data_IF_743500881148
#
_entry.id   IF_743500881148
#
_cell.length_a   1.000
_cell.length_b   1.000
_cell.length_c   1.000
_cell.angle_alpha   90.00
_cell.angle_beta   90.00
_cell.angle_gamma   90.00
#
_symmetry.space_group_name_H-M   'P 1'
#
loop_
_entity.id
_entity.type
_entity.pdbx_description
1 polymer ?
#
# COMPACT_ATOMS: atom_id res chain seq x y z
N UNK A 1 -11.40 19.18 -0.12
CA UNK A 1 -12.14 18.15 -0.64
C UNK A 1 -11.56 18.20 -1.96
N UNK A 2 -10.80 18.35 -3.26
CA UNK A 2 -10.14 19.03 -4.38
C UNK A 2 -9.22 17.65 -4.45
N UNK A 3 -9.00 16.88 -3.06
CA UNK A 3 -8.27 15.65 -3.54
C UNK A 3 -8.93 14.13 -4.14
N UNK A 4 -8.14 13.90 -5.08
CA UNK A 4 -8.77 12.49 -5.23
C UNK A 4 -8.47 11.58 -4.21
N UNK A 5 -7.43 11.60 -3.07
CA UNK A 5 -7.68 10.49 -2.48
C UNK A 5 -8.50 11.10 -1.14
N UNK A 6 -9.38 11.89 -0.98
CA UNK A 6 -10.55 12.03 -0.05
C UNK A 6 -11.41 11.15 -0.87
N UNK A 7 -11.81 10.91 -2.18
CA UNK A 7 -12.51 10.28 -2.49
C UNK A 7 -12.38 8.80 -2.80
N UNK A 8 -11.28 8.20 -3.25
CA UNK A 8 -10.65 6.83 -3.53
C UNK A 8 -10.59 6.35 -1.48
N UNK A 9 -10.16 7.50 -0.71
CA UNK A 9 -10.47 6.61 0.94
C UNK A 9 -11.56 6.58 1.67
N UNK A 10 -12.54 7.66 0.97
CA UNK A 10 -13.95 7.57 1.42
C UNK A 10 -14.48 6.09 0.87
N UNK A 11 -14.57 5.88 -0.59
CA UNK A 11 -15.22 4.66 -1.00
C UNK A 11 -14.70 3.76 -0.62
N UNK A 12 -13.33 3.56 -0.07
CA UNK A 12 -12.62 2.16 0.53
C UNK A 12 -13.08 2.01 1.71
N UNK A 13 -13.24 3.05 2.68
CA UNK A 13 -13.78 3.09 4.16
C UNK A 13 -15.17 2.27 4.37
N UNK A 14 -16.05 2.84 3.11
CA UNK A 14 -17.36 1.85 3.14
C UNK A 14 -17.37 0.44 2.11
N UNK A 15 -16.44 0.18 1.05
CA UNK A 15 -16.21 -1.03 0.76
C UNK A 15 -15.52 -1.75 1.66
N UNK A 16 -14.73 -1.63 2.62
CA UNK A 16 -13.95 -2.12 3.78
C UNK A 16 -15.22 -2.72 4.82
N UNK A 17 -16.05 -1.79 5.27
CA UNK A 17 -17.12 -2.42 5.81
C UNK A 17 -18.07 -3.54 5.34
N UNK A 18 -18.32 -3.47 4.03
CA UNK A 18 -18.91 -4.99 3.06
C UNK A 18 -18.26 -6.12 2.62
N UNK A 19 -16.86 -5.75 2.60
CA UNK A 19 -15.73 -6.70 2.79
C UNK A 19 -16.01 -7.30 4.03
N UNK A 20 -15.75 -6.62 5.53
CA UNK A 20 -15.72 -7.53 6.59
C UNK A 20 -16.93 -8.03 7.07
N UNK A 21 -17.88 -7.66 5.96
CA UNK A 21 -19.50 -8.21 6.36
C UNK A 21 -19.56 -9.74 5.61
N UNK A 22 -18.87 -9.52 4.55
CA UNK A 22 -18.48 -11.10 3.69
C UNK A 22 -19.19 -10.67 2.59
N UNK A 23 -20.09 -9.87 2.28
CA UNK A 23 -20.17 -8.99 0.65
C UNK A 23 -19.14 -9.38 -0.22
N UNK A 24 -20.10 -10.70 -1.23
CA UNK A 24 -18.93 -10.89 -2.25
C UNK A 24 -19.30 -9.91 -3.58
N UNK A 25 -18.09 -9.76 -4.52
CA UNK A 25 -17.49 -8.53 -5.30
C UNK A 25 -17.92 -7.60 -4.75
N UNK A 26 -19.07 -6.97 -4.65
CA UNK A 26 -19.52 -5.61 -4.63
C UNK A 26 -18.22 -4.95 -3.62
N UNK A 27 -17.71 -4.90 -2.57
CA UNK A 27 -16.23 -4.47 -2.53
C UNK A 27 -15.32 -4.16 -3.20
N UNK A 28 -15.14 -5.05 -3.76
CA UNK A 28 -13.59 -4.85 -4.98
C UNK A 28 -14.40 -4.20 -6.13
N UNK A 29 -15.78 -4.02 -6.62
CA UNK A 29 -16.12 -3.59 -7.60
C UNK A 29 -16.18 -1.48 -7.14
N UNK A 30 -16.56 -1.19 -5.91
CA UNK A 30 -16.71 -0.30 -5.66
C UNK A 30 -15.22 0.28 -5.57
N UNK A 31 -14.26 -0.20 -5.21
CA UNK A 31 -12.75 0.08 -5.20
C UNK A 31 -11.93 0.37 -6.57
N UNK A 32 -12.68 -0.77 -7.78
CA UNK A 32 -12.40 -0.32 -8.57
C UNK A 32 -13.04 0.95 -9.56
N UNK A 33 -14.17 1.32 -9.26
CA UNK A 33 -14.81 2.98 -9.39
C UNK A 33 -13.77 3.43 -9.24
N UNK A 34 -13.29 3.65 -7.67
CA UNK A 34 -12.32 4.35 -7.15
C UNK A 34 -11.35 4.52 -8.20
N UNK A 35 -10.71 3.54 -8.34
CA UNK A 35 -9.28 3.33 -8.93
C UNK A 35 -9.63 4.28 -10.54
N UNK A 36 -10.57 3.61 -11.29
CA UNK A 36 -10.98 4.07 -12.18
C UNK A 36 -10.90 5.81 -12.62
N UNK A 37 -11.38 6.21 -11.43
CA UNK A 37 -11.50 7.63 -11.05
C UNK A 37 -10.46 8.35 -10.88
N UNK A 38 -9.54 7.63 -9.87
CA UNK A 38 -8.30 8.56 -9.34
C UNK A 38 -7.21 7.84 -9.45
N UNK A 39 -7.13 7.39 -10.21
CA UNK A 39 -6.07 6.42 -10.25
C UNK A 39 -5.19 6.12 -8.90
N UNK A 40 -6.19 5.64 -7.80
CA UNK A 40 -5.25 4.94 -6.79
C UNK A 40 -6.33 3.86 -6.41
N UNK A 41 -5.35 2.69 -6.32
CA UNK A 41 -6.22 1.42 -6.20
C UNK A 41 -5.78 0.83 -5.02
N UNK A 42 -7.07 0.97 -3.94
CA UNK A 42 -7.05 -0.04 -2.39
C UNK A 42 -7.63 -1.12 -2.36
N UNK A 43 -7.19 -2.08 -2.49
CA UNK A 43 -7.67 -3.50 -2.23
C UNK A 43 -8.87 -3.39 -0.67
N UNK A 44 -10.02 -3.85 -0.49
CA UNK A 44 -11.26 -3.52 0.20
C UNK A 44 -10.76 -4.44 1.49
N UNK A 45 -10.40 -5.36 1.44
CA UNK A 45 -9.19 -6.13 2.28
C UNK A 45 -8.42 -5.65 3.53
N UNK A 46 -7.81 -4.71 2.58
CA UNK A 46 -6.51 -4.12 3.52
C UNK A 46 -7.10 -3.15 4.82
N UNK A 47 -6.11 -3.50 5.97
CA UNK A 47 -6.66 -2.48 7.22
C UNK A 47 -5.84 -1.47 7.20
N UNK A 48 -6.49 0.01 7.43
CA UNK A 48 -6.12 1.44 7.56
C UNK A 48 -6.62 1.72 8.31
N UNK A 49 -5.34 2.51 9.16
CA UNK A 49 -6.05 3.16 10.71
C UNK A 49 -6.30 4.83 10.41
N UNK A 50 -6.58 5.37 11.49
CA UNK A 50 -7.19 6.75 11.39
C UNK A 50 -6.13 8.16 11.13
N UNK A 51 -6.53 8.79 10.38
CA UNK A 51 -6.04 10.21 9.74
C UNK A 51 -4.56 9.68 8.63
N UNK A 52 -5.40 9.02 7.86
CA UNK A 52 -4.48 8.48 6.54
C UNK A 52 -4.27 9.15 5.85
N UNK A 53 -3.61 9.39 4.75
CA UNK A 53 -3.64 10.49 3.71
C UNK A 53 -2.52 10.20 2.76
N UNK A 54 -2.81 9.88 0.77
CA UNK A 54 -2.44 10.50 0.01
C UNK A 54 -2.50 11.68 -0.70
N UNK A 55 -1.42 12.17 -0.86
CA UNK A 55 -0.64 12.86 -1.51
C UNK A 55 -0.96 12.99 -3.07
N UNK A 56 -1.21 13.80 -3.95
CA UNK A 56 -1.62 13.40 -5.26
C UNK A 56 -2.11 12.02 -5.45
N UNK A 57 -1.51 11.22 -5.21
CA UNK A 57 -2.08 9.41 -5.17
C UNK A 57 -2.34 9.19 -6.58
N UNK A 58 -1.63 9.26 -7.66
CA UNK A 58 -2.07 8.79 -9.20
C UNK A 58 -0.68 7.42 -8.85
N UNK A 59 -1.24 6.31 -9.36
CA UNK A 59 -0.41 4.66 -9.23
C UNK A 59 -0.01 4.33 -7.75
N UNK A 60 -0.92 4.80 -6.90
CA UNK A 60 -0.69 4.43 -5.59
C UNK A 60 -1.46 3.13 -5.67
N UNK A 61 -0.67 1.69 -5.05
CA UNK A 61 -1.46 0.81 -4.67
C UNK A 61 -1.33 -0.38 -3.66
N UNK A 62 -2.06 -0.73 -2.94
CA UNK A 62 -2.95 -0.87 -1.55
C UNK A 62 -3.12 -2.16 -1.34
N UNK A 63 -2.30 -3.66 -1.26
CA UNK A 63 -2.86 -4.76 -1.59
C UNK A 63 -3.46 -5.28 -0.51
N UNK A 64 -4.51 -6.19 -0.92
CA UNK A 64 -5.70 -7.33 0.00
C UNK A 64 -4.96 -7.29 1.58
N UNK A 65 -3.84 -7.82 1.70
CA UNK A 65 -3.46 -7.88 3.49
C UNK A 65 -2.59 -7.35 4.07
N UNK A 66 -2.93 -5.77 3.58
CA UNK A 66 -2.22 -4.68 3.98
C UNK A 66 -2.37 -4.14 5.24
N UNK A 67 -1.54 -3.59 6.19
CA UNK A 67 -1.93 -2.92 7.63
C UNK A 67 -1.43 -2.10 7.22
N UNK A 68 -1.88 -0.85 7.81
CA UNK A 68 -1.63 0.73 8.02
C UNK A 68 -1.89 1.13 8.97
N UNK A 69 -0.80 1.75 10.06
CA UNK A 69 -0.93 2.26 11.08
C UNK A 69 -2.17 3.54 10.93
N UNK A 70 -1.83 4.74 12.27
CA UNK A 70 -2.68 5.62 12.20
C UNK A 70 -1.32 6.78 12.07
N UNK A 71 -1.72 7.82 10.89
CA UNK A 71 -1.21 8.88 10.96
C UNK A 71 -0.35 8.68 9.43
N UNK A 72 -0.78 7.59 8.89
CA UNK A 72 0.13 7.60 7.96
C UNK A 72 0.41 8.15 6.42
N UNK A 73 1.09 8.94 5.68
CA UNK A 73 1.08 9.55 4.62
C UNK A 73 2.23 8.88 3.66
N UNK A 74 0.82 8.79 2.25
CA UNK A 74 1.79 8.35 0.93
C UNK A 74 2.06 9.38 0.05
N UNK A 75 2.52 9.02 -0.59
CA UNK A 75 2.83 10.00 -2.05
C UNK A 75 2.52 9.16 -3.16
N UNK A 76 2.68 9.65 -4.55
CA UNK A 76 1.73 8.80 -5.63
C UNK A 76 2.81 8.20 -6.14
N UNK A 77 2.45 6.91 -6.69
CA UNK A 77 2.95 5.84 -7.20
C UNK A 77 3.68 4.90 -6.56
N UNK A 78 3.62 4.98 -4.88
CA UNK A 78 3.60 3.79 -3.45
C UNK A 78 3.04 2.55 -3.96
N UNK A 79 3.72 1.61 -4.10
CA UNK A 79 3.15 -0.05 -3.93
C UNK A 79 3.24 -0.21 -2.68
N UNK A 80 2.25 -0.79 -1.70
CA UNK A 80 2.39 -1.69 -0.97
C UNK A 80 1.54 -3.16 -1.28
N UNK A 81 2.93 -4.06 -1.47
CA UNK A 81 2.63 -5.14 -2.52
C UNK A 81 2.79 -6.35 -2.49
N UNK A 82 2.97 -7.37 -2.67
CA UNK A 82 3.32 -8.95 -2.79
C UNK A 82 4.26 -9.13 -3.23
N UNK A 83 5.21 -9.70 -2.59
CA UNK A 83 6.87 -10.31 -3.21
C UNK A 83 6.93 -10.80 -3.83
N UNK A 84 5.73 -12.33 -3.44
CA UNK A 84 5.61 -13.81 -4.20
C UNK A 84 4.23 -13.86 -3.90
N UNK A 85 3.34 -14.95 -5.20
CA UNK A 85 2.43 -16.04 -4.69
C UNK A 85 3.01 -16.95 -4.51
N UNK A 86 2.32 -17.58 -3.25
CA UNK A 86 2.03 -19.22 -2.70
C UNK A 86 1.33 -20.18 -4.01
N UNK A 87 1.74 -20.82 -4.60
CA UNK A 87 0.94 -21.42 -5.36
C UNK A 87 0.83 -22.89 -5.05
N UNK A 88 -0.86 -23.39 -5.15
CA UNK A 88 -1.38 -24.42 -4.83
C UNK A 88 -1.01 -26.03 -5.21
N UNK A 89 -1.54 -27.28 -5.29
CA UNK A 89 -0.67 -28.38 -6.23
C UNK A 89 -0.98 -27.57 -7.41
N UNK A 90 -2.03 -27.42 -8.23
CA UNK A 90 -2.95 -26.92 -9.19
C UNK A 90 -2.12 -25.59 -9.72
N UNK A 91 -0.68 -24.78 -9.53
CA UNK A 91 -0.43 -23.68 -9.85
C UNK A 91 -1.32 -22.46 -9.77
N UNK A 92 -2.43 -22.56 -8.66
CA UNK A 92 -2.99 -21.34 -8.77
C UNK A 92 -2.50 -20.43 -7.33
N UNK A 93 -3.00 -19.37 -7.43
CA UNK A 93 -2.11 -18.33 -6.24
C UNK A 93 -3.18 -19.20 -5.23
N UNK A 94 -2.51 -19.44 -3.19
CA UNK A 94 -3.64 -19.85 -2.44
C UNK A 94 -3.69 -18.55 -1.76
N UNK A 95 -5.23 -18.30 -1.80
CA UNK A 95 -6.27 -16.73 -1.21
C UNK A 95 -5.71 -17.03 0.22
N UNK A 96 -5.91 -15.73 0.87
CA UNK A 96 -6.01 -15.31 2.47
C UNK A 96 -5.29 -15.51 3.05
N UNK A 97 -4.20 -16.07 2.52
CA UNK A 97 -2.42 -15.77 3.38
C UNK A 97 -2.13 -14.49 3.21
N UNK A 98 -1.11 -14.09 4.16
CA UNK A 98 -0.75 -12.86 4.43
C UNK A 98 0.85 -12.80 3.57
N UNK A 99 0.27 -11.39 2.57
CA UNK A 99 1.57 -11.52 1.55
C UNK A 99 2.18 -10.01 1.29
N UNK A 100 1.42 -9.22 2.01
CA UNK A 100 1.40 -7.69 1.49
C UNK A 100 1.84 -6.71 3.28
N UNK A 101 2.53 -5.87 3.12
CA UNK A 101 3.48 -5.54 4.05
C UNK A 101 2.66 -4.84 5.21
N UNK A 102 3.02 -4.87 6.46
CA UNK A 102 2.81 -3.67 7.59
C UNK A 102 3.14 -2.29 7.95
N UNK A 103 2.62 -1.36 7.76
CA UNK A 103 3.21 0.13 7.97
C UNK A 103 2.88 0.53 9.39
N UNK A 104 3.81 0.68 10.45
CA UNK A 104 3.73 1.24 11.75
C UNK A 104 2.74 2.66 11.77
N UNK A 105 2.78 3.44 12.75
CA UNK A 105 2.16 4.56 12.88
C UNK A 105 3.30 5.37 12.44
N UNK A 106 2.67 6.95 12.27
CA UNK A 106 3.09 8.20 11.77
C UNK A 106 4.43 7.53 10.72
N UNK A 107 4.08 6.94 9.72
CA UNK A 107 4.96 6.86 8.58
C UNK A 107 4.79 7.78 7.22
N UNK A 108 6.16 7.99 7.17
CA UNK A 108 5.67 8.60 5.64
C UNK A 108 6.54 8.11 4.76
N UNK A 109 5.46 7.54 3.13
CA UNK A 109 6.36 6.77 2.30
C UNK A 109 6.67 7.86 1.08
N UNK A 110 7.63 8.54 0.61
CA UNK A 110 7.67 9.18 -0.70
C UNK A 110 7.37 8.47 -1.82
N UNK A 111 7.37 9.09 -2.98
CA UNK A 111 7.14 8.99 -4.15
C UNK A 111 7.47 7.72 -4.77
N UNK A 112 6.67 6.81 -5.71
CA UNK A 112 7.61 5.32 -6.37
C UNK A 112 7.98 4.76 -5.53
N UNK A 113 8.45 4.70 -4.03
CA UNK A 113 8.46 3.88 -3.13
C UNK A 113 7.61 2.39 -3.41
N UNK A 114 8.38 1.34 -3.62
CA UNK A 114 7.66 -0.10 -3.49
C UNK A 114 8.28 -0.93 -1.88
N UNK A 115 7.27 -1.15 -1.55
CA UNK A 115 7.38 -2.35 -0.06
C UNK A 115 6.71 -3.58 -0.71
N UNK A 116 7.46 -4.43 -0.45
CA UNK A 116 6.73 -5.91 -0.52
C UNK A 116 6.62 -6.99 0.29
N UNK A 117 5.70 -7.92 0.42
CA UNK A 117 6.00 -9.01 1.23
C UNK A 117 5.42 -9.13 2.53
N UNK A 118 4.73 -10.07 2.82
CA UNK A 118 3.65 -10.47 4.04
C UNK A 118 4.76 -10.32 5.42
N UNK A 119 5.95 -10.68 5.62
CA UNK A 119 6.73 -10.24 6.19
C UNK A 119 7.79 -8.99 6.31
N UNK A 120 7.08 -8.17 5.80
CA UNK A 120 7.58 -6.68 5.68
C UNK A 120 6.96 -6.09 6.51
N UNK A 121 7.71 -5.44 7.75
CA UNK A 121 7.11 -4.40 8.39
C UNK A 121 8.34 -3.01 8.75
N UNK A 122 7.59 -2.18 8.33
CA UNK A 122 7.81 -0.70 8.88
C UNK A 122 7.50 -0.52 9.78
N UNK A 123 8.72 -0.14 11.08
CA UNK A 123 8.54 -0.23 12.05
C UNK A 123 7.77 1.75 12.15
N UNK A 124 7.20 2.42 13.52
CA UNK A 124 6.34 3.64 13.57
C UNK A 124 7.13 4.78 13.22
N UNK A 125 7.41 5.88 13.17
CA UNK A 125 7.80 7.11 13.04
C UNK A 125 9.20 6.84 11.36
N UNK A 126 8.82 5.75 10.92
CA UNK A 126 9.83 5.89 10.17
C UNK A 126 9.66 6.45 8.47
N UNK A 127 10.49 7.25 8.10
CA UNK A 127 10.23 7.52 6.63
C UNK A 127 11.36 7.07 5.70
N UNK A 128 10.47 6.45 4.84
CA UNK A 128 10.75 5.93 3.39
C UNK A 128 11.08 6.72 1.93
N UNK A 129 12.37 7.27 2.15
CA UNK A 129 12.60 7.50 0.10
C UNK A 129 11.61 7.72 -0.91
N UNK A 130 11.84 8.55 -1.66
CA UNK A 130 11.26 8.58 -2.83
C UNK A 130 12.01 7.39 -3.69
N UNK A 131 11.65 6.42 -4.62
CA UNK A 131 11.93 5.53 -5.99
C UNK A 131 12.93 4.06 -4.56
N UNK A 132 12.51 4.23 -3.29
CA UNK A 132 13.19 2.92 -2.56
C UNK A 132 12.32 1.85 -2.77
N UNK A 133 13.33 0.45 -2.89
CA UNK A 133 12.77 -0.85 -3.09
C UNK A 133 12.81 -1.97 -1.70
N UNK A 134 11.78 -2.10 -1.27
CA UNK A 134 12.32 -2.62 0.29
C UNK A 134 11.50 -4.26 0.01
N UNK A 135 12.20 -5.06 0.92
CA UNK A 135 11.48 -6.76 0.88
C UNK A 135 11.74 -7.07 2.30
N UNK A 136 12.29 -6.34 3.42
CA UNK A 136 12.71 -6.81 4.25
C UNK A 136 11.94 -5.48 5.39
N UNK A 137 12.31 -5.66 6.56
CA UNK A 137 11.53 -4.77 7.58
C UNK A 137 12.79 -4.08 8.07
N UNK A 138 12.14 -2.80 8.77
CA UNK A 138 12.91 -1.58 8.93
C UNK A 138 12.40 -1.27 10.62
N UNK A 139 13.58 -0.79 11.30
CA UNK A 139 13.18 -0.79 12.72
C UNK A 139 12.46 0.63 13.07
N UNK A 140 11.49 0.86 13.88
CA UNK A 140 10.96 2.29 14.35
C UNK A 140 12.19 3.16 13.88
N UNK A 141 11.29 4.70 13.91
CA UNK A 141 12.41 6.09 13.79
C UNK A 141 13.88 5.88 12.59
N UNK A 142 13.60 4.70 11.62
CA UNK A 142 14.50 5.20 10.43
C UNK A 142 13.93 5.91 9.64
N UNK A 143 14.94 6.37 9.08
CA UNK A 143 14.85 6.74 7.51
C UNK A 143 16.02 6.12 6.08
N UNK A 144 14.60 5.55 5.24
CA UNK A 144 16.01 5.32 4.44
C UNK A 144 15.91 5.70 3.28
N UNK A 145 16.79 5.79 2.58
CA UNK A 145 17.09 6.40 1.29
C UNK A 145 17.58 5.54 0.25
N UNK A 146 17.14 5.95 -0.86
CA UNK A 146 17.55 5.38 -2.47
C UNK A 146 19.17 5.58 -2.40
N UNK A 147 19.87 4.65 -2.46
CA UNK A 147 21.63 4.84 -2.55
C UNK A 147 21.43 6.00 -4.15
N UNK A 148 22.20 7.13 -4.11
CA UNK A 148 22.74 7.98 -4.98
C UNK A 148 23.65 7.20 -5.83
N UNK A 149 23.38 6.13 -7.55
CA UNK A 149 24.11 5.99 -7.70
C UNK A 149 25.33 6.93 -8.81
N UNK A 150 26.67 6.57 -8.18
CA UNK A 150 27.58 7.54 -8.65
C UNK A 150 28.35 7.19 -9.76
N UNK A 151 27.42 7.31 -10.86
CA UNK A 151 27.52 7.42 -12.24
C UNK A 151 26.49 6.72 -13.48
N UNK A 152 25.76 7.47 -14.08
CA UNK A 152 25.05 7.15 -15.45
C UNK A 152 26.33 6.58 -16.24
N UNK A 153 26.43 5.12 -16.46
CA UNK A 153 27.42 4.66 -17.22
C UNK A 153 26.63 4.83 -18.71
N UNK A 154 26.50 5.91 -19.82
CA UNK A 154 26.17 5.98 -21.22
C UNK A 154 27.24 4.74 -21.49
N UNK A 155 26.94 3.57 -22.23
CA UNK A 155 27.33 2.68 -23.23
C UNK A 155 26.97 3.14 -24.69
#
# INVERSE_FOLDING_TARGET
LAYPAFEAISIYRMAHRLYKMGIPMLPRMMTEYAHQLTGIDIHPGATIGNYFFIDHGTGVVIGETTTIGEHVKLYQGVTLGAKSFELDEHGNPVKGIKRHPDIGNHVVVYAGATILGGMTHIGDNCVIGGNVWLTHSIEAGRTVLAAEERGTKII
#
